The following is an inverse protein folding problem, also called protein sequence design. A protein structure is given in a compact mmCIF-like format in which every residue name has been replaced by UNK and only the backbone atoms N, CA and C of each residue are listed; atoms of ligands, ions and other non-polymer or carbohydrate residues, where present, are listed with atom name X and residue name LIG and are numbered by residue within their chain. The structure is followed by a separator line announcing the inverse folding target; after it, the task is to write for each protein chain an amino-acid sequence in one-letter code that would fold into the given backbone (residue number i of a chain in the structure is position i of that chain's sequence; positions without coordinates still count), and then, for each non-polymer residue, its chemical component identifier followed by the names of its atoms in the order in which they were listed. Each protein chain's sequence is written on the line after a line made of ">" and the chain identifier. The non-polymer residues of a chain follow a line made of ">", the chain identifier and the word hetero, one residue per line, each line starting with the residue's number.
data_IF_338855803899
#
_entry.id   IF_338855803899
#
_cell.length_a   1.000
_cell.length_b   1.000
_cell.length_c   1.000
_cell.angle_alpha   90.00
_cell.angle_beta   90.00
_cell.angle_gamma   90.00
#
_symmetry.space_group_name_H-M   'P 1'
#
loop_
_entity.id
_entity.type
_entity.pdbx_description
1 polymer ?
#
# COMPACT_ATOMS: atom_id res chain seq x y z
N UNK A 1 -24.16 -4.20 17.51
CA UNK A 1 -23.38 -4.78 16.16
C UNK A 1 -21.69 -4.31 16.92
N UNK A 2 -20.58 -4.84 17.30
CA UNK A 2 -19.73 -3.98 17.61
C UNK A 2 -18.80 -3.55 16.20
N UNK A 3 -18.92 -2.72 15.55
CA UNK A 3 -18.04 -2.29 14.56
C UNK A 3 -16.50 -2.70 13.91
N UNK A 4 -17.09 -3.80 13.48
CA UNK A 4 -15.55 -4.89 12.90
C UNK A 4 -14.62 -3.35 12.30
N UNK A 5 -13.19 -3.22 13.17
CA UNK A 5 -12.39 -1.97 12.57
C UNK A 5 -12.47 -2.49 11.07
N UNK A 6 -12.53 -1.48 10.34
CA UNK A 6 -11.99 -1.73 8.78
C UNK A 6 -10.44 -1.21 8.44
N UNK A 7 -10.06 -2.12 7.33
CA UNK A 7 -8.30 -1.77 7.36
C UNK A 7 -8.18 -1.28 5.97
N UNK A 8 -7.06 -0.62 6.23
CA UNK A 8 -6.88 0.18 4.29
C UNK A 8 -5.19 0.23 4.42
N UNK A 9 -4.65 0.05 3.18
CA UNK A 9 -3.21 0.38 3.15
C UNK A 9 -3.11 2.35 2.78
N UNK A 10 -2.42 3.08 3.51
CA UNK A 10 -2.05 4.38 3.20
C UNK A 10 -0.96 4.52 2.64
N UNK A 11 -1.04 5.53 1.40
CA UNK A 11 0.14 5.99 0.98
C UNK A 11 0.31 7.12 0.60
N UNK A 12 1.40 7.85 0.96
CA UNK A 12 1.36 9.62 0.34
C UNK A 12 2.00 9.07 -1.17
N UNK A 13 1.29 10.01 -2.28
CA UNK A 13 1.39 10.34 -3.22
C UNK A 13 2.39 11.04 -3.87
N UNK A 14 2.59 12.16 -2.96
CA UNK A 14 4.19 12.77 -2.99
C UNK A 14 4.66 13.22 -1.51
N UNK A 15 5.76 13.15 -1.44
CA UNK A 15 6.49 14.43 -0.08
C UNK A 15 5.42 14.38 1.08
N UNK A 16 5.26 15.12 1.53
CA UNK A 16 4.38 15.85 2.47
C UNK A 16 2.57 15.56 2.58
N UNK A 17 2.31 15.00 1.33
CA UNK A 17 0.93 15.26 1.27
C UNK A 17 0.30 14.26 2.22
N UNK A 18 -1.10 14.17 2.27
CA UNK A 18 -1.69 13.15 3.10
C UNK A 18 -1.90 11.86 2.80
N UNK A 19 -2.29 11.16 3.38
CA UNK A 19 -2.43 9.65 3.22
C UNK A 19 -3.33 9.70 2.66
N UNK A 20 -3.56 8.66 1.19
CA UNK A 20 -4.65 8.14 0.93
C UNK A 20 -4.57 6.69 0.97
N UNK A 21 -5.85 6.83 1.34
CA UNK A 21 -6.43 5.41 2.00
C UNK A 21 -6.83 4.50 1.22
N UNK A 22 -6.65 3.37 0.74
CA UNK A 22 -6.92 2.15 -0.19
C UNK A 22 -7.43 1.24 0.40
N UNK A 23 -8.78 0.76 0.72
CA UNK A 23 -9.35 -0.53 1.76
C UNK A 23 -8.68 -1.94 1.07
N UNK A 24 -8.75 -2.88 2.19
CA UNK A 24 -8.30 -3.63 2.44
C UNK A 24 -9.43 -5.13 3.40
N UNK A 25 -9.28 -5.72 2.72
CA UNK A 25 -10.00 -7.04 3.39
C UNK A 25 -10.13 -7.16 4.53
N UNK A 26 -9.00 -7.40 5.32
CA UNK A 26 -8.49 -7.33 6.85
C UNK A 26 -7.10 -6.83 6.82
N UNK A 27 -6.89 -6.92 8.20
CA UNK A 27 -5.31 -6.31 8.70
C UNK A 27 -4.43 -6.62 7.78
N UNK A 28 -4.49 -8.66 8.13
CA UNK A 28 -3.28 -9.07 7.79
C UNK A 28 -3.22 -9.17 6.04
N UNK A 29 -4.16 -8.86 5.22
CA UNK A 29 -4.16 -8.49 3.57
C UNK A 29 -3.37 -6.94 3.39
N UNK A 30 -3.75 -6.38 4.51
CA UNK A 30 -2.96 -4.73 4.50
C UNK A 30 -1.98 -4.92 4.69
N UNK A 31 -1.43 -5.63 5.71
CA UNK A 31 -0.05 -6.07 6.43
C UNK A 31 1.08 -6.71 5.13
N UNK A 32 0.38 -7.72 4.27
CA UNK A 32 0.80 -8.40 3.12
C UNK A 32 0.78 -7.97 2.00
N UNK A 33 0.18 -6.37 1.98
CA UNK A 33 0.10 -5.71 0.78
C UNK A 33 1.55 -4.98 1.14
N UNK A 34 1.59 -4.15 1.98
CA UNK A 34 2.35 -3.43 2.71
C UNK A 34 4.06 -3.96 2.43
N UNK A 35 4.13 -5.33 3.28
CA UNK A 35 5.10 -5.84 2.83
C UNK A 35 5.73 -6.66 1.20
N UNK A 36 4.90 -6.61 0.31
CA UNK A 36 5.04 -6.86 -0.54
C UNK A 36 5.55 -5.53 -1.58
N UNK A 37 5.18 -4.59 -1.07
CA UNK A 37 5.94 -3.10 -1.77
C UNK A 37 7.05 -3.21 -1.33
N UNK A 38 7.45 -3.11 0.00
CA UNK A 38 8.78 -3.13 0.38
C UNK A 38 9.71 -4.15 -0.30
N UNK A 39 9.35 -5.87 -0.64
CA UNK A 39 9.29 -6.35 -1.27
C UNK A 39 10.01 -6.12 -2.60
N UNK A 40 9.13 -5.34 -3.34
CA UNK A 40 9.23 -4.68 -4.87
C UNK A 40 10.64 -3.59 -4.79
N UNK A 41 10.54 -3.12 -4.03
CA UNK A 41 12.09 -1.86 -4.01
C UNK A 41 13.20 -2.68 -3.71
N UNK A 42 13.08 -3.33 -2.00
CA UNK A 42 13.77 -3.85 -2.17
C UNK A 42 14.95 -4.92 -3.95
N UNK A 43 14.08 -5.48 -4.01
CA UNK A 43 14.40 -6.09 -5.42
C UNK A 43 15.02 -5.06 -6.35
N UNK A 44 13.95 -3.78 -6.68
CA UNK A 44 14.52 -2.71 -7.37
C UNK A 44 16.21 -2.17 -6.93
N UNK A 45 16.80 -2.57 -5.90
CA UNK A 45 17.63 -2.02 -5.18
C UNK A 45 17.49 -0.45 -4.91
N UNK A 46 16.15 -0.15 -4.76
CA UNK A 46 15.79 1.31 -4.48
C UNK A 46 15.69 1.83 -3.00
N UNK A 47 17.47 1.84 -2.77
CA UNK A 47 17.72 2.80 -1.15
C UNK A 47 16.94 3.65 -0.99
N UNK A 48 16.83 4.91 -1.70
CA UNK A 48 16.14 5.65 -1.14
C UNK A 48 14.73 5.64 -0.42
N UNK A 49 14.12 4.91 -1.38
CA UNK A 49 12.70 4.42 -0.88
C UNK A 49 12.75 3.67 0.19
N UNK A 50 13.37 2.60 0.02
CA UNK A 50 13.73 2.04 1.13
C UNK A 50 13.74 2.62 2.94
N UNK A 51 15.19 3.74 2.51
CA UNK A 51 14.51 4.55 3.92
C UNK A 51 14.03 5.33 4.53
N UNK A 52 12.54 5.70 3.41
CA UNK A 52 11.48 6.66 3.61
C UNK A 52 10.43 5.16 4.10
N UNK A 53 10.73 4.29 3.56
CA UNK A 53 9.00 3.36 3.41
C UNK A 53 8.10 4.19 4.08
N UNK A 54 8.26 3.81 5.67
CA UNK A 54 7.30 3.67 6.50
C UNK A 54 6.83 4.85 6.57
N UNK A 55 7.51 6.14 6.55
CA UNK A 55 6.59 6.94 6.51
C UNK A 55 5.78 7.51 5.24
N UNK A 56 5.94 6.53 4.28
CA UNK A 56 5.08 6.38 2.82
C UNK A 56 4.33 5.76 2.53
N UNK A 57 4.12 4.19 2.91
CA UNK A 57 3.15 3.43 2.68
C UNK A 57 2.98 2.53 4.43
N UNK A 58 1.99 2.80 4.94
CA UNK A 58 1.66 2.04 6.00
C UNK A 58 0.08 1.14 6.42
N UNK A 59 0.03 0.29 6.79
CA UNK A 59 -1.18 -0.09 7.24
C UNK A 59 -1.80 1.10 8.68
N UNK A 60 -3.38 1.23 7.96
CA UNK A 60 -4.08 1.79 9.06
C UNK A 60 -5.37 1.33 9.17
N UNK A 61 -6.04 2.14 9.77
CA UNK A 61 -7.57 1.77 10.10
C UNK A 61 -8.21 2.98 8.97
N UNK A 62 -8.97 2.49 8.42
CA UNK A 62 -10.44 2.90 7.45
C UNK A 62 -10.48 4.26 7.93
N UNK A 63 -10.63 5.50 7.53
CA UNK A 63 -11.61 6.61 8.34
C UNK A 63 -12.68 7.01 7.27
N UNK A 64 -12.98 6.49 6.17
CA UNK A 64 -14.18 6.36 5.71
C UNK A 64 -15.57 5.88 6.02
N UNK A 65 -16.56 5.67 5.32
CA UNK A 65 -17.94 4.96 5.48
C UNK A 65 -17.74 3.48 5.47
N UNK A 66 -18.33 2.45 6.27
CA UNK A 66 -18.41 1.49 5.42
C UNK A 66 -18.28 0.70 4.15
N UNK A 67 -19.65 1.76 3.78
CA UNK A 67 -20.36 1.11 2.46
C UNK A 67 -19.35 1.98 1.48
N UNK A 68 -18.03 2.96 1.72
CA UNK A 68 -17.08 3.43 0.55
C UNK A 68 -15.91 2.41 0.60
N UNK A 69 -15.90 1.59 1.93
CA UNK A 69 -14.56 0.53 2.31
C UNK A 69 -15.38 -0.43 1.09
N UNK A 70 -16.28 -0.96 0.81
CA UNK A 70 -16.56 -1.98 0.08
C UNK A 70 -16.51 -2.08 -1.11
N UNK A 71 -17.15 -0.61 -1.42
CA UNK A 71 -17.44 -0.40 -2.94
C UNK A 71 -16.14 -0.01 -3.57
N UNK A 72 -15.41 0.38 -2.84
CA UNK A 72 -13.49 0.30 -3.36
C UNK A 72 -12.31 -0.65 -2.80
N UNK A 73 -13.51 -1.60 -2.24
CA UNK A 73 -12.22 -3.11 -1.86
C UNK A 73 -11.56 -3.51 -3.04
N UNK A 74 -9.67 -3.20 -2.63
CA UNK A 74 -8.84 -3.25 -3.64
C UNK A 74 -8.23 -4.28 -3.14
N UNK A 75 -7.53 -4.41 -1.76
CA UNK A 75 -6.51 -5.84 -1.49
C UNK A 75 -7.75 -6.55 -1.08
N UNK A 76 -7.25 -7.47 -1.74
CA UNK A 76 -7.84 -8.57 -1.50
C UNK A 76 -7.02 -10.18 -1.75
N UNK A 77 -7.59 -11.28 -1.85
CA UNK A 77 -5.80 -12.19 -1.64
C UNK A 77 -5.67 -12.62 -3.50
N UNK A 78 -6.75 -12.21 -4.32
CA UNK A 78 -6.46 -12.73 -5.56
C UNK A 78 -5.28 -10.97 -6.19
N UNK A 79 -5.40 -10.36 -5.34
CA UNK A 79 -4.57 -8.66 -5.49
C UNK A 79 -3.23 -9.30 -5.84
N UNK A 80 -3.30 -10.24 -4.60
CA UNK A 80 -1.34 -10.55 -4.77
C UNK A 80 -1.21 -12.15 -6.05
N UNK A 81 -2.11 -12.17 -7.26
CA UNK A 81 -1.77 -13.42 -8.10
C UNK A 81 -1.35 -11.90 -8.91
N UNK A 82 -1.42 -11.04 -9.14
CA UNK A 82 -1.87 -9.76 -10.12
C UNK A 82 0.03 -9.14 -10.93
N UNK A 83 0.84 -9.36 -11.80
CA UNK A 83 2.00 -8.95 -11.91
C UNK A 83 2.09 -7.74 -11.30
N UNK A 84 2.86 -7.20 -10.44
CA UNK A 84 3.51 -5.81 -10.24
C UNK A 84 4.58 -5.51 -11.36
N UNK A 85 4.24 -4.36 -11.44
CA UNK A 85 5.06 -3.19 -12.57
C UNK A 85 6.45 -3.06 -11.38
N UNK A 86 7.62 -3.26 -12.19
CA UNK A 86 9.09 -2.81 -11.03
C UNK A 86 9.57 -2.75 -12.13
N UNK A 87 10.75 -1.61 -11.91
CA UNK A 87 11.75 -0.59 -12.64
C UNK A 87 12.85 -1.40 -12.42
N UNK A 88 13.39 -1.95 -13.14
CA UNK A 88 15.03 -2.30 -13.37
C UNK A 88 15.79 -1.38 -14.02
N UNK A 89 15.72 -0.29 -14.69
CA UNK A 89 16.14 0.58 -15.07
C UNK A 89 16.65 1.88 -14.30
N UNK A 90 15.98 1.47 -12.98
CA UNK A 90 16.39 3.23 -12.19
C UNK A 90 17.41 4.08 -12.43
N UNK A 91 18.56 3.91 -13.32
CA UNK A 91 18.94 4.96 -13.67
C UNK A 91 19.36 5.38 -14.78
N UNK A 92 18.02 5.58 -15.39
CA UNK A 92 17.25 5.84 -16.45
C UNK A 92 15.82 6.88 -16.26
N UNK A 93 15.67 6.52 -14.69
CA UNK A 93 14.68 6.97 -13.99
C UNK A 93 14.93 8.58 -13.46
N UNK A 94 15.83 8.47 -13.35
CA UNK A 94 16.62 9.97 -12.84
C UNK A 94 17.07 11.27 -13.98
N UNK A 95 16.25 10.91 -14.38
CA UNK A 95 16.33 12.20 -15.72
C UNK A 95 15.56 12.75 -15.63
#
# INVERSE_FOLDING_TARGET
>A
MSESTLWAVAMRPEGYSPFKQTPAASKEIAERAVERYRKMHEKEGNNFFLEIFDDVIKVQKWHGSRKDHIKNLFYVESWFSEPMYQCFDLKTAER
#
